data_IF_721530883508
#
_entry.id   IF_721530883508
#
_cell.length_a   1.000
_cell.length_b   1.000
_cell.length_c   1.000
_cell.angle_alpha   90.00
_cell.angle_beta   90.00
_cell.angle_gamma   90.00
#
_symmetry.space_group_name_H-M   'P 1'
#
loop_
_entity.id
_entity.type
_entity.pdbx_description
1 polymer ?
#
# COMPACT_ATOMS: atom_id res chain seq x y z
N UNK A 1 -73.69 -9.81 38.80
CA UNK A 1 -72.68 -9.47 37.61
C UNK A 1 -73.13 -9.42 36.23
N UNK A 2 -72.94 -8.66 36.09
CA UNK A 2 -73.32 -8.07 34.72
C UNK A 2 -72.13 -8.79 33.56
N UNK A 3 -72.75 -9.26 32.35
CA UNK A 3 -71.89 -9.96 31.62
C UNK A 3 -70.64 -9.10 30.70
N UNK A 4 -71.06 -7.96 30.83
CA UNK A 4 -69.70 -6.64 30.45
C UNK A 4 -68.71 -6.90 31.96
N UNK A 5 -68.86 -7.01 32.88
CA UNK A 5 -68.34 -7.14 34.03
C UNK A 5 -67.27 -8.25 34.31
N UNK A 6 -67.59 -9.56 33.50
CA UNK A 6 -66.72 -10.26 33.21
C UNK A 6 -66.14 -10.21 32.02
N UNK A 7 -66.78 -9.69 31.15
CA UNK A 7 -65.72 -9.69 29.81
C UNK A 7 -64.55 -8.20 30.13
N UNK A 8 -65.03 -7.52 30.51
CA UNK A 8 -64.13 -6.22 30.94
C UNK A 8 -62.73 -6.87 31.84
N UNK A 9 -63.04 -7.64 33.03
CA UNK A 9 -61.99 -8.31 33.47
C UNK A 9 -61.40 -9.42 32.65
N UNK A 10 -61.65 -9.95 31.76
CA UNK A 10 -60.96 -11.13 31.00
C UNK A 10 -59.80 -10.03 29.78
N UNK A 11 -60.98 -8.87 29.47
CA UNK A 11 -60.20 -8.51 28.37
C UNK A 11 -58.44 -7.61 28.86
N UNK A 12 -58.91 -6.82 30.02
CA UNK A 12 -57.71 -6.06 31.03
C UNK A 12 -56.68 -7.21 31.06
N UNK A 13 -57.40 -8.66 31.67
CA UNK A 13 -56.07 -9.57 32.29
C UNK A 13 -55.55 -10.29 30.82
N UNK A 14 -56.54 -10.15 29.94
CA UNK A 14 -55.32 -10.90 28.40
C UNK A 14 -54.51 -9.55 27.92
N UNK A 15 -54.86 -8.23 28.00
CA UNK A 15 -53.86 -7.18 27.83
C UNK A 15 -52.43 -7.27 28.72
N UNK A 16 -53.02 -7.50 29.56
CA UNK A 16 -51.87 -7.42 30.51
C UNK A 16 -50.24 -8.29 30.59
N UNK A 17 -51.37 -9.48 29.49
CA UNK A 17 -50.34 -10.31 29.40
C UNK A 17 -49.45 -10.20 28.35
N UNK A 18 -50.50 -9.57 27.53
CA UNK A 18 -49.79 -9.14 26.05
C UNK A 18 -48.96 -7.88 26.27
N UNK A 19 -48.81 -7.25 27.44
CA UNK A 19 -47.65 -6.09 27.67
C UNK A 19 -47.06 -6.91 27.74
N UNK A 20 -46.79 -7.85 28.89
CA UNK A 20 -45.63 -8.39 29.97
C UNK A 20 -45.47 -9.29 28.63
N UNK A 21 -46.19 -10.03 27.69
CA UNK A 21 -45.17 -10.64 25.96
C UNK A 21 -43.90 -9.49 25.51
N UNK A 22 -44.96 -8.54 24.97
CA UNK A 22 -44.41 -7.35 24.46
C UNK A 22 -43.16 -6.60 25.19
N UNK A 23 -43.10 -6.86 26.46
CA UNK A 23 -42.18 -5.85 27.13
C UNK A 23 -40.88 -6.81 26.67
N UNK A 24 -40.63 -7.93 26.76
CA UNK A 24 -39.48 -9.09 26.44
C UNK A 24 -38.97 -8.37 25.72
N UNK A 25 -39.09 -8.58 23.77
CA UNK A 25 -38.65 -8.08 22.81
C UNK A 25 -38.47 -6.77 22.88
N UNK A 26 -38.66 -5.70 23.83
CA UNK A 26 -38.33 -4.47 23.51
C UNK A 26 -36.96 -4.33 24.31
N UNK A 27 -37.59 -5.06 25.78
CA UNK A 27 -35.79 -4.76 26.51
C UNK A 27 -34.60 -5.44 25.78
N UNK A 28 -34.91 -7.04 24.74
CA UNK A 28 -33.83 -7.32 24.01
C UNK A 28 -33.47 -6.37 23.10
N UNK A 29 -34.43 -5.72 21.97
CA UNK A 29 -34.35 -4.76 21.35
C UNK A 29 -33.22 -3.48 21.78
N UNK A 30 -33.59 -3.05 23.07
CA UNK A 30 -32.42 -1.94 23.47
C UNK A 30 -31.26 -2.83 23.52
N UNK A 31 -31.15 -3.90 24.71
CA UNK A 31 -30.04 -4.43 24.70
C UNK A 31 -28.98 -4.33 23.59
N UNK A 32 -29.70 -4.45 22.41
CA UNK A 32 -29.05 -4.95 20.68
C UNK A 32 -28.58 -3.44 20.26
N UNK A 33 -29.49 -2.80 20.40
CA UNK A 33 -29.21 -1.30 19.84
C UNK A 33 -27.44 -0.89 21.05
N UNK A 34 -28.16 -0.95 22.17
CA UNK A 34 -26.43 -0.56 23.42
C UNK A 34 -25.61 -1.08 22.57
N UNK A 35 -25.63 -2.77 22.40
CA UNK A 35 -24.28 -3.46 21.91
C UNK A 35 -23.93 -3.34 20.20
N UNK A 36 -25.22 -2.75 19.74
CA UNK A 36 -24.20 -2.02 17.92
C UNK A 36 -23.98 -0.82 18.34
N UNK A 37 -24.23 0.04 19.34
CA UNK A 37 -23.67 1.38 19.91
C UNK A 37 -22.41 0.94 20.04
N UNK A 38 -22.15 0.14 20.98
CA UNK A 38 -20.63 -0.11 21.74
C UNK A 38 -20.10 -0.79 20.77
N UNK A 39 -20.17 -1.59 19.96
CA UNK A 39 -19.43 -2.23 18.73
C UNK A 39 -19.25 -0.75 17.99
N UNK A 40 -20.02 0.09 16.96
CA UNK A 40 -19.63 1.06 16.54
C UNK A 40 -18.67 2.27 17.13
N UNK A 41 -18.72 1.88 18.54
CA UNK A 41 -17.65 3.12 19.08
C UNK A 41 -16.31 2.65 18.86
N UNK A 42 -16.12 1.45 19.51
CA UNK A 42 -15.13 0.61 19.38
C UNK A 42 -14.70 0.53 17.99
N UNK A 43 -15.32 0.32 17.04
CA UNK A 43 -14.52 -0.07 15.59
C UNK A 43 -14.37 1.99 14.89
N UNK A 44 -14.78 2.67 15.62
CA UNK A 44 -14.64 4.03 15.59
C UNK A 44 -13.31 4.41 16.09
N UNK A 45 -12.96 3.99 17.41
CA UNK A 45 -11.87 4.26 18.35
C UNK A 45 -10.64 3.50 17.18
N UNK A 46 -10.97 2.33 17.02
CA UNK A 46 -9.58 1.66 16.38
C UNK A 46 -9.11 1.94 15.05
N UNK A 47 -9.98 2.97 14.10
CA UNK A 47 -10.05 3.07 12.70
C UNK A 47 -9.74 4.38 12.75
N UNK A 48 -9.49 5.29 13.66
CA UNK A 48 -8.96 6.06 13.52
C UNK A 48 -7.89 6.33 13.53
N UNK A 49 -6.50 5.71 14.66
CA UNK A 49 -5.34 5.65 14.16
C UNK A 49 -4.78 4.90 13.50
N UNK A 50 -5.55 3.95 12.92
CA UNK A 50 -5.30 3.52 11.21
C UNK A 50 -4.97 3.72 10.17
N UNK A 51 -6.57 5.15 10.22
CA UNK A 51 -6.22 6.12 9.21
C UNK A 51 -4.94 7.08 9.41
N UNK A 52 -4.64 7.30 10.35
CA UNK A 52 -3.50 8.24 10.86
C UNK A 52 -2.43 7.57 10.49
N UNK A 53 -2.44 6.01 10.88
CA UNK A 53 -0.94 5.38 10.71
C UNK A 53 -0.57 4.90 9.22
N UNK A 54 -1.50 5.19 8.49
CA UNK A 54 -1.71 5.11 6.90
C UNK A 54 -1.53 6.21 5.85
N UNK A 55 -2.08 7.56 6.39
CA UNK A 55 -1.27 8.90 6.19
C UNK A 55 0.21 8.75 6.75
N UNK A 56 0.61 8.56 7.52
CA UNK A 56 2.56 8.30 8.02
C UNK A 56 2.97 7.63 6.95
N UNK A 57 2.23 6.27 6.95
CA UNK A 57 2.72 5.78 6.27
C UNK A 57 2.97 5.89 4.50
N UNK A 58 2.36 6.57 3.80
CA UNK A 58 1.77 7.40 2.54
C UNK A 58 2.87 8.49 2.54
N UNK A 59 2.53 9.13 3.69
CA UNK A 59 3.56 10.37 3.70
C UNK A 59 5.56 9.73 3.47
N UNK A 60 5.46 8.87 4.48
CA UNK A 60 7.32 8.15 4.42
C UNK A 60 7.37 7.32 2.76
N UNK A 61 6.41 6.71 2.47
CA UNK A 61 6.62 6.39 1.00
C UNK A 61 6.81 7.53 0.04
N UNK A 62 6.07 8.42 0.20
CA UNK A 62 6.38 10.00 -0.62
C UNK A 62 7.82 9.88 -0.14
N UNK A 63 8.01 10.25 0.73
CA UNK A 63 9.40 10.96 1.21
C UNK A 63 10.31 9.95 0.72
N UNK A 64 10.39 8.51 0.30
CA UNK A 64 10.97 7.40 0.04
C UNK A 64 11.50 7.36 -1.40
N UNK A 65 9.91 7.82 -2.08
CA UNK A 65 10.17 7.53 -3.55
C UNK A 65 10.82 8.91 -4.28
N UNK A 66 10.65 10.21 -3.04
CA UNK A 66 11.68 11.27 -3.83
C UNK A 66 12.77 10.71 -3.36
N UNK A 67 13.27 10.59 -2.64
CA UNK A 67 15.12 10.01 -2.35
C UNK A 67 14.95 8.87 -3.96
N UNK A 68 14.50 8.04 -4.19
CA UNK A 68 14.14 7.23 -5.26
C UNK A 68 14.72 8.18 -6.72
N UNK A 69 13.99 8.81 -6.93
CA UNK A 69 14.07 9.52 -7.93
C UNK A 69 15.67 10.60 -8.10
N UNK A 70 16.27 10.97 -7.00
CA UNK A 70 17.67 11.59 -6.50
C UNK A 70 18.86 10.16 -7.06
N UNK A 71 18.78 9.30 -6.90
CA UNK A 71 19.08 8.64 -6.37
C UNK A 71 19.16 7.78 -7.95
N UNK A 72 18.50 8.05 -8.80
CA UNK A 72 17.83 7.71 -10.50
C UNK A 72 18.93 8.77 -10.83
N UNK A 73 18.56 9.98 -10.53
CA UNK A 73 19.55 10.83 -11.41
C UNK A 73 20.91 10.49 -11.31
N UNK A 74 21.25 10.46 -9.88
CA UNK A 74 22.68 10.29 -9.68
C UNK A 74 23.18 9.15 -10.30
N UNK A 75 22.77 8.23 -10.60
CA UNK A 75 23.23 6.72 -11.41
C UNK A 75 23.39 7.28 -12.53
N UNK A 76 22.00 7.75 -13.54
CA UNK A 76 22.09 8.32 -14.72
C UNK A 76 23.21 9.32 -14.96
N UNK A 77 23.92 10.40 -14.08
CA UNK A 77 25.04 10.90 -14.03
C UNK A 77 26.38 10.16 -14.01
N UNK A 78 26.23 9.33 -12.87
CA UNK A 78 27.60 8.21 -12.94
C UNK A 78 27.47 7.33 -13.88
N UNK A 79 26.39 6.60 -14.42
CA UNK A 79 26.61 6.14 -15.76
C UNK A 79 26.96 7.09 -16.98
N UNK A 80 26.67 8.45 -17.08
CA UNK A 80 27.34 8.82 -18.55
C UNK A 80 28.59 8.99 -18.08
N UNK A 81 29.24 10.06 -16.82
CA UNK A 81 29.96 9.61 -16.52
C UNK A 81 31.82 8.63 -16.75
N UNK A 82 30.75 7.68 -16.52
CA UNK A 82 31.27 6.24 -16.88
C UNK A 82 31.70 6.20 -18.35
N UNK A 83 30.83 6.58 -19.07
CA UNK A 83 30.42 6.47 -20.76
C UNK A 83 31.54 7.06 -20.74
N UNK A 84 31.51 8.26 -20.73
CA UNK A 84 32.67 9.34 -21.00
C UNK A 84 34.46 9.44 -20.72
N UNK A 85 34.73 8.40 -19.75
CA UNK A 85 36.12 8.24 -18.78
C UNK A 85 36.02 6.83 -19.76
N UNK A 86 35.29 6.10 -20.30
CA UNK A 86 35.49 4.96 -21.27
C UNK A 86 36.08 5.06 -22.74
N UNK A 87 34.70 6.36 -23.41
CA UNK A 87 35.47 6.80 -24.39
C UNK A 87 36.73 7.86 -24.48
N UNK A 88 37.14 8.26 -23.52
CA UNK A 88 38.54 9.33 -23.17
C UNK A 88 39.43 7.86 -23.38
N UNK A 89 39.53 6.62 -22.26
CA UNK A 89 40.00 5.80 -22.12
C UNK A 89 40.35 5.10 -23.63
N UNK A 90 39.34 5.04 -24.28
CA UNK A 90 39.67 4.41 -25.85
C UNK A 90 40.13 5.22 -27.19
N UNK A 91 40.18 6.58 -26.58
CA UNK A 91 40.73 7.62 -27.85
C UNK A 91 41.85 7.69 -27.29
N UNK A 92 42.26 7.62 -25.65
CA UNK A 92 44.02 7.57 -25.38
C UNK A 92 44.53 6.14 -25.77
N UNK A 93 44.33 5.04 -25.37
CA UNK A 93 44.72 3.85 -25.25
C UNK A 93 44.31 3.25 -26.22
N UNK A 94 43.03 2.92 -26.90
CA UNK A 94 42.08 2.15 -27.39
C UNK A 94 43.44 2.30 -29.19
N UNK A 95 42.84 3.45 -29.56
CA UNK A 95 43.20 3.98 -31.12
C UNK A 95 44.52 3.48 -30.79
N UNK A 96 45.70 4.16 -30.16
CA UNK A 96 46.81 4.08 -30.84
C UNK A 96 47.00 2.85 -30.40
N UNK A 97 47.18 1.65 -29.49
CA UNK A 97 47.16 0.40 -29.49
C UNK A 97 46.43 -0.43 -30.57
N UNK A 98 45.51 -0.35 -31.28
CA UNK A 98 44.51 -1.41 -32.47
C UNK A 98 45.35 -0.30 -33.67
N UNK A 99 46.16 0.42 -33.78
CA UNK A 99 46.81 1.11 -34.74
C UNK A 99 48.16 0.52 -34.71
N UNK A 100 48.53 0.47 -33.67
CA UNK A 100 50.42 -0.42 -33.22
C UNK A 100 50.15 -2.48 -33.82
N UNK A 101 48.78 -2.84 -33.30
CA UNK A 101 48.33 -3.50 -33.96
C UNK A 101 48.31 -4.18 -35.10
N UNK A 102 47.95 -3.40 -36.01
CA UNK A 102 47.66 -3.65 -37.19
C UNK A 102 48.74 -3.36 -38.18
N UNK A 103 49.83 -2.09 -37.36
CA UNK A 103 50.95 -2.12 -38.23
C UNK A 103 51.30 -3.80 -37.85
N UNK A 104 51.44 -3.57 -36.76
CA UNK A 104 52.52 -5.60 -36.66
C UNK A 104 51.79 -6.41 -37.59
N UNK A 105 50.69 -6.81 -37.48
CA UNK A 105 49.87 -7.61 -38.68
C UNK A 105 50.47 -7.02 -39.93
N UNK A 106 50.29 -6.16 -40.46
CA UNK A 106 51.06 -5.93 -41.80
C UNK A 106 52.13 -5.95 -41.93
N UNK A 107 52.99 -5.40 -40.93
CA UNK A 107 54.56 -5.47 -41.07
C UNK A 107 54.67 -7.70 -41.22
N UNK A 108 54.22 -8.41 -40.40
CA UNK A 108 54.53 -9.75 -40.19
C UNK A 108 53.82 -10.05 -41.46
N UNK A 109 52.49 -9.70 -42.00
CA UNK A 109 51.82 -10.35 -43.25
C UNK A 109 53.05 -9.97 -44.72
N UNK A 110 53.48 -9.24 -44.71
CA UNK A 110 54.54 -8.89 -45.64
C UNK A 110 55.82 -9.25 -45.46
N UNK A 111 56.26 -10.18 -44.43
CA UNK A 111 57.16 -10.82 -43.79
C UNK A 111 56.76 -12.20 -44.43
N UNK A 112 55.96 -12.89 -44.48
CA UNK A 112 55.62 -14.20 -44.29
C UNK A 112 54.67 -14.50 -46.07
N UNK A 113 54.15 -13.57 -46.22
CA UNK A 113 54.00 -13.24 -47.98
C UNK A 113 54.75 -13.39 -49.26
N UNK A 114 56.34 -13.74 -48.53
CA UNK A 114 57.35 -13.63 -49.49
C UNK A 114 58.31 -14.97 -49.48
N UNK A 115 57.67 -16.59 -48.97
CA UNK A 115 57.99 -17.75 -49.52
C UNK A 115 56.67 -18.02 -50.46
#
# INVERSE_FOLDING_TARGET
>A
MSGGDIAAIIAASAFALFVLFTAIPLVKLGRLIDETSASVRELSEDVSPLLTGLTETVTETNKQLARIDVITENAAEVSQNISSLVAVFTASVGSPLVKIAGFAKSLSGIFLNKK
#
